data_IF_012438181656
#
_entry.id   IF_012438181656
#
_cell.length_a   1.000
_cell.length_b   1.000
_cell.length_c   1.000
_cell.angle_alpha   90.00
_cell.angle_beta   90.00
_cell.angle_gamma   90.00
#
_symmetry.space_group_name_H-M   'P 1'
#
loop_
_entity.id
_entity.type
_entity.pdbx_description
1 polymer ?
#
# COMPACT_ATOMS: atom_id res chain seq x y z
N UNK A 1 22.14 1.16 73.32
CA UNK A 1 21.23 0.22 72.61
C UNK A 1 20.19 0.77 71.84
N UNK A 2 20.83 1.49 70.63
CA UNK A 2 20.07 2.17 69.54
C UNK A 2 19.46 1.03 68.56
N UNK A 3 18.23 0.70 69.00
CA UNK A 3 17.64 0.23 67.70
C UNK A 3 16.88 0.62 66.35
N UNK A 4 17.96 0.75 65.46
CA UNK A 4 17.41 0.99 64.02
C UNK A 4 16.28 0.73 63.44
N UNK A 5 15.38 1.14 63.44
CA UNK A 5 13.86 0.94 62.44
C UNK A 5 14.30 0.81 60.93
N UNK A 6 14.71 0.00 60.40
CA UNK A 6 14.55 -0.33 59.24
C UNK A 6 13.62 -0.21 58.41
N UNK A 7 12.65 0.83 57.56
CA UNK A 7 11.21 0.93 57.08
C UNK A 7 11.43 0.56 55.91
N UNK A 8 11.19 -0.67 55.00
CA UNK A 8 11.65 -1.62 54.20
C UNK A 8 10.51 -0.40 53.02
N UNK A 9 10.22 0.48 52.39
CA UNK A 9 9.17 1.07 51.73
C UNK A 9 9.22 -0.17 50.64
N UNK A 10 8.40 -0.73 50.59
CA UNK A 10 7.79 -1.39 49.46
C UNK A 10 6.50 -0.42 48.12
N UNK A 11 7.68 0.06 47.33
CA UNK A 11 6.66 0.87 45.97
C UNK A 11 6.03 -0.41 45.23
N UNK A 12 4.84 -0.08 45.41
CA UNK A 12 3.52 -0.90 44.08
C UNK A 12 4.19 -0.08 42.84
N UNK A 13 4.92 -0.79 42.06
CA UNK A 13 5.14 -1.23 40.74
C UNK A 13 3.47 -1.19 40.24
N UNK A 14 2.81 -0.38 40.08
CA UNK A 14 1.40 -0.48 39.31
C UNK A 14 2.21 -0.84 37.85
N UNK A 15 2.59 -1.91 37.32
CA UNK A 15 2.80 -2.46 36.45
C UNK A 15 1.11 -2.21 35.51
N UNK A 16 1.52 -0.89 34.81
CA UNK A 16 0.34 -0.92 33.16
C UNK A 16 0.23 -1.65 32.61
N UNK A 17 -0.47 -3.24 32.47
CA UNK A 17 -0.43 -3.66 31.54
C UNK A 17 -0.95 -3.35 30.21
N UNK A 18 0.21 -3.08 29.37
CA UNK A 18 -0.34 -2.64 28.01
C UNK A 18 -1.70 -3.40 27.82
N UNK A 19 -2.17 -2.17 27.32
CA UNK A 19 -3.80 -3.03 27.07
C UNK A 19 -3.78 -3.36 25.77
N UNK A 20 -4.09 -4.87 25.22
CA UNK A 20 -4.11 -5.43 23.78
C UNK A 20 -5.52 -3.92 23.65
N UNK A 21 -4.91 -3.72 21.63
CA UNK A 21 -5.89 -2.61 20.96
C UNK A 21 -5.95 -3.39 19.25
N UNK A 22 -6.79 -2.30 19.09
CA UNK A 22 -7.37 -3.29 17.63
C UNK A 22 -7.01 -1.56 16.73
N UNK A 23 -6.46 -1.31 15.45
CA UNK A 23 -6.71 0.03 14.52
C UNK A 23 -7.52 -0.51 13.46
N UNK A 24 -8.80 0.05 13.47
CA UNK A 24 -9.77 -0.45 12.51
C UNK A 24 -9.00 0.49 11.17
N UNK A 25 -10.31 -0.39 10.16
CA UNK A 25 -9.91 0.03 8.86
C UNK A 25 -10.52 1.69 8.68
N UNK A 26 -11.15 2.19 9.32
CA UNK A 26 -11.45 3.95 9.71
C UNK A 26 -10.63 4.50 10.57
N UNK A 27 -9.79 3.91 10.92
CA UNK A 27 -8.48 4.57 12.01
C UNK A 27 -8.51 4.74 13.35
N UNK A 28 -10.09 4.54 13.46
CA UNK A 28 -10.35 4.52 15.24
C UNK A 28 -9.28 3.57 15.72
N UNK A 29 -9.46 3.57 17.17
CA UNK A 29 -8.10 2.53 18.13
C UNK A 29 -9.21 2.02 18.91
N UNK A 30 -9.38 1.11 19.38
CA UNK A 30 -9.91 0.42 20.14
C UNK A 30 -9.34 -0.59 20.96
N UNK A 31 -9.71 0.24 22.59
CA UNK A 31 -8.57 -0.62 23.50
C UNK A 31 -9.58 -1.76 24.15
N UNK A 32 -9.20 -2.83 24.68
CA UNK A 32 -9.81 -3.88 25.47
C UNK A 32 -9.22 -5.25 25.29
N UNK A 33 -10.14 -5.78 26.11
CA UNK A 33 -9.11 -7.73 25.74
C UNK A 33 -9.76 -7.89 24.00
N UNK A 34 -8.37 -8.52 23.22
CA UNK A 34 -8.22 -9.15 22.20
C UNK A 34 -8.29 -10.61 22.15
N UNK A 35 -9.24 -11.02 21.21
CA UNK A 35 -8.87 -12.63 20.93
C UNK A 35 -9.08 -12.90 19.69
N UNK A 36 -8.06 -13.10 18.81
CA UNK A 36 -8.48 -13.74 17.51
C UNK A 36 -8.61 -14.74 16.76
N UNK A 37 -9.37 -14.96 16.22
CA UNK A 37 -10.43 -16.70 15.57
C UNK A 37 -10.24 -16.30 14.68
N UNK A 38 -9.89 -17.62 14.17
CA UNK A 38 -9.30 -18.28 12.67
C UNK A 38 -10.33 -18.64 11.78
N UNK A 39 -10.76 -18.25 10.68
CA UNK A 39 -12.17 -18.68 9.85
C UNK A 39 -11.46 -19.50 8.53
N UNK A 40 -11.85 -19.80 7.93
CA UNK A 40 -11.67 -20.19 6.94
C UNK A 40 -11.56 -20.00 5.48
N UNK A 41 -12.07 -18.48 5.50
CA UNK A 41 -11.79 -17.54 4.29
C UNK A 41 -11.27 -15.73 5.04
N UNK A 42 -11.94 -15.62 6.13
CA UNK A 42 -11.69 -14.31 6.59
C UNK A 42 -11.48 -14.43 8.13
N UNK A 43 -10.73 -14.26 8.71
CA UNK A 43 -10.19 -14.26 10.14
C UNK A 43 -10.93 -13.10 10.66
N UNK A 44 -11.53 -13.74 11.93
CA UNK A 44 -11.84 -12.55 12.71
C UNK A 44 -11.65 -12.02 14.34
N UNK A 45 -11.62 -10.97 14.51
CA UNK A 45 -11.27 -11.15 16.54
C UNK A 45 -12.86 -10.31 17.01
N UNK A 46 -12.42 -10.60 17.94
CA UNK A 46 -13.32 -10.33 19.24
C UNK A 46 -12.66 -9.08 20.03
N UNK A 47 -13.18 -8.09 20.24
CA UNK A 47 -12.48 -7.22 21.12
C UNK A 47 -13.64 -6.70 22.04
N UNK A 48 -13.29 -7.07 23.86
CA UNK A 48 -13.70 -6.59 24.68
C UNK A 48 -13.64 -5.06 25.44
N UNK A 49 -14.34 -4.33 25.31
CA UNK A 49 -14.60 -3.29 26.03
C UNK A 49 -15.29 -2.75 27.13
N UNK A 50 -14.91 -2.81 28.04
CA UNK A 50 -15.72 -3.18 29.24
C UNK A 50 -16.30 -3.98 29.54
N UNK A 51 -17.70 -3.97 29.41
CA UNK A 51 -18.99 -4.87 29.22
C UNK A 51 -19.18 -4.98 27.49
N UNK A 52 -18.80 -4.29 26.41
CA UNK A 52 -19.42 -4.38 25.76
C UNK A 52 -18.34 -5.63 24.68
N UNK A 53 -18.69 -6.22 23.80
CA UNK A 53 -18.38 -7.54 22.98
C UNK A 53 -18.55 -6.97 21.66
N UNK A 54 -17.35 -7.03 20.90
CA UNK A 54 -17.93 -6.76 19.46
C UNK A 54 -16.80 -7.94 18.89
N UNK A 55 -17.22 -7.97 17.41
CA UNK A 55 -17.05 -8.99 16.52
C UNK A 55 -16.62 -7.77 15.55
N UNK A 56 -15.01 -7.76 15.05
CA UNK A 56 -14.32 -7.44 13.79
C UNK A 56 -13.90 -9.13 12.82
N UNK A 57 -14.01 -8.39 11.61
CA UNK A 57 -13.36 -9.11 10.35
C UNK A 57 -12.13 -8.46 10.26
N UNK A 58 -11.43 -9.38 9.66
CA UNK A 58 -9.55 -9.19 9.65
C UNK A 58 -9.88 -7.67 8.20
N UNK A 59 -10.54 -7.62 7.34
CA UNK A 59 -10.96 -6.60 6.34
C UNK A 59 -11.84 -5.11 7.18
N UNK A 60 -11.70 -5.37 8.25
CA UNK A 60 -12.53 -4.17 9.01
C UNK A 60 -11.21 -3.83 9.80
N UNK A 61 -10.12 -4.15 9.95
CA UNK A 61 -8.76 -4.02 10.82
C UNK A 61 -7.49 -3.74 9.97
N UNK A 62 -6.90 -2.16 10.62
CA UNK A 62 -5.63 -2.00 9.99
C UNK A 62 -4.35 -2.84 10.88
N UNK A 63 -4.54 -2.92 12.15
CA UNK A 63 -3.80 -3.64 12.97
C UNK A 63 -4.08 -4.13 14.40
N UNK A 64 -3.43 -4.92 14.78
CA UNK A 64 -4.06 -5.39 15.93
C UNK A 64 -2.73 -5.93 17.22
N UNK A 65 -2.72 -5.05 18.30
CA UNK A 65 -1.59 -5.39 19.25
C UNK A 65 -2.38 -6.39 20.08
N UNK A 66 -1.73 -7.77 20.61
CA UNK A 66 -2.70 -8.73 21.09
C UNK A 66 -0.94 -9.74 21.81
N UNK A 67 -1.36 -9.68 23.22
CA UNK A 67 0.02 -10.50 23.53
C UNK A 67 1.49 -9.78 23.80
N UNK A 68 1.64 -8.33 23.41
CA UNK A 68 2.71 -7.92 23.19
C UNK A 68 3.62 -8.06 21.44
N UNK A 69 2.13 -8.80 20.62
CA UNK A 69 2.60 -8.46 19.53
C UNK A 69 1.76 -8.04 18.69
N UNK A 70 2.46 -7.62 16.94
CA UNK A 70 1.89 -7.04 16.32
C UNK A 70 1.33 -7.70 15.12
N UNK A 71 -0.32 -7.78 14.69
CA UNK A 71 -0.85 -8.83 13.81
C UNK A 71 -1.77 -7.91 12.72
N UNK A 72 -1.77 -8.48 11.69
CA UNK A 72 -2.32 -7.79 10.50
C UNK A 72 -2.68 -8.71 9.39
N UNK A 73 -4.14 -7.70 8.99
CA UNK A 73 -4.56 -8.45 7.66
C UNK A 73 -3.87 -8.91 6.63
N UNK A 74 -3.42 -9.77 6.13
CA UNK A 74 -2.56 -10.19 4.53
C UNK A 74 -3.87 -10.85 4.27
N UNK A 75 -3.43 -11.05 2.58
CA UNK A 75 -4.04 -11.51 1.65
C UNK A 75 -3.13 -12.42 1.35
N UNK A 76 -3.86 -13.98 1.79
CA UNK A 76 -3.01 -15.29 1.61
C UNK A 76 -3.77 -16.10 0.38
N UNK A 77 -3.55 -16.70 -0.58
CA UNK A 77 -4.01 -17.46 -1.43
C UNK A 77 -5.64 -16.61 -1.32
N UNK A 78 -6.49 -17.24 -1.48
CA UNK A 78 -8.25 -16.68 -1.64
C UNK A 78 -8.54 -16.22 -0.29
N UNK A 79 -7.66 -15.66 0.83
CA UNK A 79 -8.02 -15.81 2.57
C UNK A 79 -7.53 -14.36 3.02
N UNK A 80 -8.14 -13.88 3.87
CA UNK A 80 -7.76 -12.85 4.58
C UNK A 80 -7.22 -13.32 6.05
N UNK A 81 -5.83 -13.57 6.55
CA UNK A 81 -5.36 -13.90 7.50
C UNK A 81 -4.89 -13.10 8.35
N UNK A 82 -4.89 -13.04 9.76
CA UNK A 82 -3.90 -11.99 10.48
C UNK A 82 -2.75 -12.86 11.12
N UNK A 83 -1.91 -12.42 10.21
CA UNK A 83 -0.37 -12.99 10.39
C UNK A 83 0.39 -11.96 11.50
N UNK A 84 0.99 -12.90 12.68
CA UNK A 84 2.02 -12.06 13.72
C UNK A 84 3.05 -11.17 12.49
N UNK A 85 3.34 -10.33 13.08
CA UNK A 85 4.30 -9.37 12.49
C UNK A 85 5.77 -9.24 13.44
N UNK A 86 6.56 -9.81 12.36
CA UNK A 86 7.97 -10.14 13.29
C UNK A 86 9.00 -9.12 13.18
N UNK A 87 8.70 -8.43 11.62
CA UNK A 87 9.69 -7.42 11.39
C UNK A 87 9.39 -6.03 10.59
N UNK A 88 9.17 -5.10 10.33
CA UNK A 88 8.71 -4.42 9.49
C UNK A 88 9.83 -3.65 8.44
N UNK A 89 9.68 -3.07 7.28
CA UNK A 89 10.51 -2.76 6.40
C UNK A 89 10.02 -2.39 4.89
N UNK A 90 10.39 -1.59 4.44
CA UNK A 90 10.52 -2.23 2.42
C UNK A 90 10.49 -3.75 1.68
N UNK A 91 11.00 -4.80 2.95
CA UNK A 91 10.77 -5.88 3.16
C UNK A 91 9.87 -6.19 4.57
N UNK A 92 9.18 -6.88 4.77
CA UNK A 92 8.93 -7.06 6.13
C UNK A 92 8.15 -8.80 6.19
N UNK A 93 8.99 -9.04 7.48
CA UNK A 93 8.47 -10.44 8.04
C UNK A 93 7.19 -10.86 8.50
N UNK A 94 6.41 -11.40 8.26
CA UNK A 94 5.03 -12.07 8.62
C UNK A 94 5.68 -13.78 9.18
N UNK A 95 4.98 -13.91 10.07
CA UNK A 95 4.66 -15.36 10.63
C UNK A 95 2.87 -15.92 10.56
N UNK A 96 2.31 -16.81 10.34
CA UNK A 96 0.96 -17.55 9.93
C UNK A 96 1.31 -18.98 10.42
N UNK A 97 -0.11 -18.97 10.90
CA UNK A 97 -0.76 -20.62 11.20
C UNK A 97 -0.85 -21.38 9.62
N UNK A 98 -0.04 -22.35 9.89
CA UNK A 98 0.10 -23.51 8.78
C UNK A 98 -1.54 -23.88 8.93
N UNK A 99 -1.88 -24.91 8.21
CA UNK A 99 -3.29 -25.55 8.09
C UNK A 99 -2.94 -26.62 9.24
N UNK A 100 -4.06 -26.64 10.04
CA UNK A 100 -3.94 -27.55 11.14
C UNK A 100 -3.09 -27.39 12.16
N UNK A 101 -2.31 -26.33 12.23
CA UNK A 101 -1.32 -26.31 13.48
C UNK A 101 -2.06 -24.99 14.16
N UNK A 102 -1.61 -24.79 15.26
CA UNK A 102 -1.75 -23.90 16.55
C UNK A 102 -0.61 -22.59 16.25
N UNK A 103 0.76 -22.82 15.85
CA UNK A 103 1.76 -22.08 16.43
C UNK A 103 2.29 -21.41 14.73
N UNK A 104 2.37 -20.42 15.28
CA UNK A 104 2.78 -19.40 13.78
C UNK A 104 4.26 -19.83 13.59
N UNK A 105 4.42 -20.73 12.51
CA UNK A 105 5.79 -21.26 12.44
C UNK A 105 5.73 -20.94 10.60
N UNK A 106 4.54 -20.65 9.91
CA UNK A 106 4.66 -20.59 8.51
C UNK A 106 5.46 -19.20 8.43
N UNK A 107 6.05 -18.61 7.35
CA UNK A 107 7.13 -17.32 6.79
C UNK A 107 6.79 -16.95 5.65
N UNK A 108 6.40 -15.72 6.20
CA UNK A 108 5.90 -14.86 5.02
C UNK A 108 6.37 -13.58 4.55
N UNK A 109 7.13 -13.27 3.49
CA UNK A 109 7.86 -12.11 3.11
C UNK A 109 6.40 -11.12 2.50
N UNK A 110 6.77 -9.85 2.93
CA UNK A 110 5.92 -8.90 2.22
C UNK A 110 6.41 -7.48 1.93
N UNK A 111 6.82 -7.33 0.75
CA UNK A 111 7.79 -6.17 -0.10
C UNK A 111 6.23 -5.28 -0.46
N UNK A 112 6.95 -3.14 0.26
CA UNK A 112 5.96 -2.49 0.43
C UNK A 112 5.25 -2.37 -1.07
N UNK A 113 5.61 -2.99 -2.37
CA UNK A 113 5.03 -2.97 -3.68
C UNK A 113 4.02 -3.54 -3.53
N UNK A 114 3.42 -4.53 -2.67
CA UNK A 114 2.37 -5.53 -2.62
C UNK A 114 2.84 -6.75 -2.84
N UNK A 115 3.95 -7.30 -3.22
CA UNK A 115 4.65 -8.06 -3.69
C UNK A 115 4.56 -8.88 -2.42
N UNK A 116 4.31 -10.13 -2.30
CA UNK A 116 4.41 -11.29 -1.18
C UNK A 116 4.89 -12.54 -1.58
N UNK A 117 6.02 -13.46 -0.27
CA UNK A 117 6.10 -14.65 -1.03
C UNK A 117 6.05 -15.44 0.40
N UNK A 118 5.98 -16.76 -0.04
CA UNK A 118 5.86 -17.85 1.72
C UNK A 118 7.58 -18.32 1.37
N UNK A 119 7.85 -17.92 2.56
CA UNK A 119 9.34 -18.61 2.14
C UNK A 119 9.28 -20.14 1.98
N UNK A 120 9.78 -20.35 0.86
CA UNK A 120 9.38 -21.95 0.41
C UNK A 120 10.65 -23.16 1.02
N UNK A 121 9.77 -24.33 1.45
CA UNK A 121 11.00 -25.06 2.14
C UNK A 121 12.14 -25.97 1.03
N UNK A 122 11.33 -25.53 -0.08
CA UNK A 122 12.09 -26.58 -1.52
C UNK A 122 12.94 -24.90 -2.06
N UNK A 123 13.68 -24.79 -2.99
CA UNK A 123 14.50 -24.49 -4.05
C UNK A 123 14.03 -22.53 -3.31
N UNK A 124 14.28 -22.66 -1.85
CA UNK A 124 14.66 -21.07 -1.20
C UNK A 124 15.74 -20.00 -2.17
N UNK A 125 16.73 -20.73 -2.56
CA UNK A 125 17.97 -19.57 -2.70
C UNK A 125 17.03 -19.50 -4.31
N UNK A 126 16.31 -20.22 -5.28
CA UNK A 126 15.76 -19.51 -6.77
C UNK A 126 14.90 -18.89 -6.19
N UNK A 127 13.89 -19.26 -5.67
CA UNK A 127 12.47 -18.12 -5.23
C UNK A 127 12.69 -17.04 -4.66
N UNK A 128 13.49 -17.04 -3.50
CA UNK A 128 13.74 -15.49 -2.64
C UNK A 128 14.77 -14.87 -3.44
N UNK A 129 15.74 -15.05 -4.50
CA UNK A 129 16.78 -14.37 -4.77
C UNK A 129 16.01 -13.50 -6.01
N UNK A 130 15.17 -14.30 -6.96
CA UNK A 130 14.01 -13.62 -7.67
C UNK A 130 13.19 -13.06 -7.24
N UNK A 131 11.99 -13.04 -6.07
CA UNK A 131 11.67 -12.23 -5.34
C UNK A 131 12.44 -11.08 -4.75
N UNK A 132 13.92 -10.61 -4.55
CA UNK A 132 14.53 -9.71 -4.08
C UNK A 132 15.44 -9.22 -5.07
N UNK A 133 15.01 -9.57 -6.54
CA UNK A 133 15.78 -8.85 -7.44
C UNK A 133 15.70 -7.34 -7.51
N UNK A 134 15.06 -6.68 -6.46
CA UNK A 134 15.42 -5.44 -6.63
C UNK A 134 16.52 -4.52 -5.68
N UNK A 135 16.95 -5.75 -4.90
CA UNK A 135 18.44 -5.65 -4.53
C UNK A 135 19.91 -6.37 -5.14
N UNK A 136 20.12 -5.99 -6.01
CA UNK A 136 21.00 -7.48 -6.57
C UNK A 136 22.20 -8.18 -5.86
N UNK A 137 22.65 -7.11 -4.80
CA UNK A 137 23.89 -7.27 -3.94
C UNK A 137 23.12 -8.59 -3.24
N UNK A 138 21.66 -8.47 -2.62
CA UNK A 138 21.10 -9.40 -1.50
C UNK A 138 20.87 -10.54 -2.74
N UNK A 139 20.21 -10.61 -3.40
CA UNK A 139 19.68 -11.14 -4.53
C UNK A 139 20.53 -12.26 -4.79
N UNK A 140 22.18 -11.87 -4.85
CA UNK A 140 23.29 -12.58 -5.38
C UNK A 140 23.72 -13.39 -4.46
N UNK A 141 23.82 -12.92 -3.13
CA UNK A 141 24.27 -13.52 -1.75
C UNK A 141 23.52 -14.63 -1.49
N UNK A 142 22.32 -14.83 -1.70
CA UNK A 142 20.55 -15.78 -1.17
C UNK A 142 21.29 -16.63 -3.01
N UNK A 143 21.22 -16.44 -3.89
CA UNK A 143 21.53 -17.27 -5.26
C UNK A 143 23.10 -18.09 -4.81
N UNK A 144 24.28 -17.51 -4.14
CA UNK A 144 24.91 -17.91 -4.25
C UNK A 144 25.44 -19.48 -2.62
N UNK A 145 24.31 -18.67 -2.21
CA UNK A 145 23.97 -19.66 -0.61
C UNK A 145 24.63 -19.26 0.51
N UNK A 146 25.17 -18.01 0.52
CA UNK A 146 25.87 -17.11 1.27
C UNK A 146 25.28 -16.79 2.50
N UNK A 147 23.49 -16.49 2.08
CA UNK A 147 22.49 -16.32 2.63
C UNK A 147 21.38 -17.20 2.68
N UNK A 148 21.06 -17.93 3.55
CA UNK A 148 20.48 -19.56 3.24
C UNK A 148 18.71 -19.14 4.42
N UNK A 149 17.84 -19.96 4.00
CA UNK A 149 16.59 -19.88 5.29
C UNK A 149 17.10 -19.35 6.74
N UNK A 150 17.82 -20.00 7.41
CA UNK A 150 18.46 -20.13 8.94
C UNK A 150 18.55 -18.15 8.48
N UNK A 151 19.20 -17.52 7.63
CA UNK A 151 19.37 -16.32 8.07
C UNK A 151 18.29 -15.74 6.96
N UNK A 152 17.04 -15.65 7.64
CA UNK A 152 16.16 -14.56 7.07
C UNK A 152 16.17 -13.46 7.81
N UNK A 153 16.23 -13.64 8.60
CA UNK A 153 16.55 -12.26 9.49
C UNK A 153 17.77 -10.97 8.97
N UNK A 154 18.77 -11.55 8.85
CA UNK A 154 19.62 -11.51 7.94
C UNK A 154 19.47 -10.75 6.71
N UNK A 155 18.59 -11.27 5.68
CA UNK A 155 18.34 -10.98 4.41
C UNK A 155 17.55 -9.87 4.52
N UNK A 156 16.75 -9.65 5.44
CA UNK A 156 15.53 -8.47 5.45
C UNK A 156 16.34 -7.61 6.32
N UNK A 157 17.34 -7.62 6.85
CA UNK A 157 18.12 -5.99 7.45
C UNK A 157 19.20 -5.62 5.87
N UNK A 158 19.95 -6.87 5.53
CA UNK A 158 20.78 -6.21 4.36
C UNK A 158 19.72 -5.56 3.12
N UNK A 159 18.46 -6.20 3.21
CA UNK A 159 17.45 -5.67 1.86
C UNK A 159 17.01 -4.90 1.96
N UNK A 160 16.50 -4.54 3.63
CA UNK A 160 16.16 -2.74 3.68
C UNK A 160 17.05 -1.97 4.16
N UNK A 161 18.38 -2.31 4.52
CA UNK A 161 19.22 -1.19 3.98
C UNK A 161 19.58 -1.03 2.91
N UNK A 162 19.56 -1.76 1.98
CA UNK A 162 19.72 -1.75 0.50
C UNK A 162 18.51 -1.02 -0.16
N UNK A 163 17.77 -1.50 0.34
CA UNK A 163 16.26 0.17 -0.23
C UNK A 163 16.27 1.05 0.53
N UNK A 164 16.66 1.29 1.58
CA UNK A 164 16.49 2.61 2.16
C UNK A 164 18.03 3.38 1.87
N UNK A 165 19.17 2.78 1.41
CA UNK A 165 20.58 3.60 0.83
C UNK A 165 20.67 3.43 -0.83
N UNK A 166 19.50 2.87 -1.37
CA UNK A 166 18.93 2.97 -2.93
C UNK A 166 18.13 4.52 -2.72
N UNK A 167 19.01 5.50 -3.08
CA UNK A 167 17.90 6.75 -2.77
C UNK A 167 16.50 6.60 -3.52
N UNK A 168 15.60 7.15 -2.80
CA UNK A 168 14.16 7.17 -3.63
C UNK A 168 14.31 7.56 -5.31
N UNK A 169 14.62 6.61 -5.82
CA UNK A 169 13.92 6.23 -7.02
C UNK A 169 12.32 6.81 -6.51
N UNK A 170 11.78 8.11 -6.41
CA UNK A 170 10.72 8.14 -6.34
C UNK A 170 9.74 7.02 -6.79
N UNK A 171 9.19 6.50 -6.52
CA UNK A 171 8.57 5.31 -7.97
C UNK A 171 7.56 6.54 -8.73
N UNK A 172 8.31 6.62 -10.06
CA UNK A 172 7.43 7.03 -10.56
C UNK A 172 6.70 5.55 -10.25
N UNK A 173 5.60 6.19 -10.01
CA UNK A 173 4.18 5.42 -10.32
C UNK A 173 3.90 5.49 -12.12
N UNK A 174 4.36 4.34 -12.32
CA UNK A 174 4.05 4.51 -13.79
C UNK A 174 3.03 5.40 -13.91
N UNK A 175 2.79 6.10 -15.00
CA UNK A 175 1.69 7.05 -15.37
C UNK A 175 1.43 6.19 -16.04
N UNK A 176 0.56 5.26 -16.11
CA UNK A 176 -0.71 4.44 -17.30
C UNK A 176 -0.03 4.92 -18.92
N UNK A 177 1.02 4.38 -19.17
CA UNK A 177 1.34 4.51 -20.44
C UNK A 177 0.25 4.98 -21.10
N UNK A 178 0.38 6.65 -21.49
CA UNK A 178 -1.12 7.60 -22.26
C UNK A 178 -1.26 6.44 -23.37
N UNK A 179 -2.27 5.68 -23.66
CA UNK A 179 -2.93 5.11 -24.38
C UNK A 179 -3.27 6.28 -25.65
N UNK A 180 -2.49 6.30 -27.00
CA UNK A 180 -2.47 7.00 -27.84
C UNK A 180 -4.10 6.42 -28.49
N UNK A 181 -5.18 6.76 -27.68
CA UNK A 181 -6.67 6.99 -28.23
C UNK A 181 -6.96 7.81 -29.39
N UNK A 182 -7.99 8.01 -30.11
CA UNK A 182 -8.28 8.51 -31.05
C UNK A 182 -8.94 10.02 -30.20
N UNK A 183 -8.92 9.78 -28.90
CA UNK A 183 -9.51 11.33 -28.49
C UNK A 183 -8.30 11.86 -27.71
N UNK A 184 -6.85 10.96 -27.87
CA UNK A 184 -6.04 11.58 -27.03
C UNK A 184 -5.21 12.30 -28.87
N UNK A 185 -5.01 11.66 -30.01
CA UNK A 185 -4.99 12.79 -31.06
C UNK A 185 -5.76 13.69 -31.51
N UNK A 186 -6.97 13.97 -31.14
CA UNK A 186 -7.52 15.18 -31.39
C UNK A 186 -7.27 16.40 -30.38
N UNK A 187 -6.99 15.90 -29.27
CA UNK A 187 -6.37 17.03 -28.48
C UNK A 187 -5.14 17.45 -28.73
N UNK A 188 -4.19 16.63 -28.80
CA UNK A 188 -3.05 17.05 -29.41
C UNK A 188 -3.08 18.03 -31.27
N UNK A 189 -3.84 17.57 -31.81
CA UNK A 189 -4.14 18.03 -32.57
C UNK A 189 -4.77 19.57 -32.73
N UNK A 190 -5.53 19.76 -31.67
CA UNK A 190 -6.24 20.84 -31.02
C UNK A 190 -5.08 21.58 -30.62
N UNK A 191 -4.70 21.04 -29.60
CA UNK A 191 -3.47 22.18 -28.77
C UNK A 191 -2.34 23.06 -29.80
N UNK A 192 -1.93 22.32 -30.44
CA UNK A 192 -1.08 22.43 -31.74
C UNK A 192 -1.64 23.57 -32.52
N UNK A 193 -3.15 23.65 -32.91
CA UNK A 193 -3.74 24.62 -33.56
C UNK A 193 -3.77 26.14 -32.91
N UNK A 194 -3.73 25.78 -31.44
CA UNK A 194 -4.18 26.68 -30.47
C UNK A 194 -2.47 27.89 -30.26
N UNK A 195 -1.95 26.74 -30.21
CA UNK A 195 -0.15 27.29 -30.20
C UNK A 195 -0.27 28.68 -30.99
N UNK A 196 -0.50 28.92 -32.00
CA UNK A 196 -0.02 29.66 -32.98
C UNK A 196 -1.45 30.66 -33.37
N UNK A 197 -2.46 30.71 -32.18
CA UNK A 197 -3.32 31.63 -31.75
C UNK A 197 -3.52 32.10 -30.65
N UNK A 198 -3.41 33.80 -30.54
CA UNK A 198 -3.68 34.69 -29.63
C UNK A 198 -4.93 35.28 -28.97
N UNK A 199 -5.41 35.14 -28.01
CA UNK A 199 -6.44 35.30 -27.35
C UNK A 199 -6.40 34.63 -26.00
N UNK A 200 -7.21 35.66 -25.52
CA UNK A 200 -7.60 36.29 -23.45
C UNK A 200 -7.87 34.75 -23.06
N UNK A 201 -8.66 33.85 -23.11
CA UNK A 201 -8.15 32.71 -22.52
C UNK A 201 -7.20 31.26 -22.90
N UNK A 202 -6.37 31.89 -23.93
CA UNK A 202 -5.21 30.77 -24.77
C UNK A 202 -4.90 30.08 -23.31
N UNK A 203 -4.30 30.34 -22.13
CA UNK A 203 -3.73 29.82 -20.95
C UNK A 203 -4.56 28.53 -20.51
N UNK A 204 -5.96 29.11 -19.93
CA UNK A 204 -7.02 28.55 -19.39
C UNK A 204 -7.35 27.36 -20.29
N UNK A 205 -7.23 27.53 -21.55
CA UNK A 205 -7.83 26.59 -22.99
C UNK A 205 -6.29 25.76 -22.99
N UNK A 206 -5.45 26.17 -22.56
CA UNK A 206 -4.31 24.73 -23.12
C UNK A 206 -4.14 24.14 -21.83
N UNK A 207 -4.37 24.35 -20.69
CA UNK A 207 -4.05 24.15 -19.42
C UNK A 207 -5.42 22.72 -19.14
N UNK A 208 -6.38 23.53 -19.70
CA UNK A 208 -7.80 22.49 -19.78
C UNK A 208 -7.46 21.16 -20.83
N UNK A 209 -7.13 21.72 -21.74
CA UNK A 209 -6.38 20.43 -22.71
C UNK A 209 -5.82 19.90 -22.39
N UNK A 210 -4.79 19.87 -21.16
CA UNK A 210 -3.94 18.93 -20.95
C UNK A 210 -4.30 18.01 -19.62
N UNK A 211 -5.84 18.85 -19.09
CA UNK A 211 -5.69 17.83 -18.10
C UNK A 211 -6.90 17.07 -18.68
N UNK A 212 -7.62 17.05 -19.96
CA UNK A 212 -8.40 16.34 -20.65
C UNK A 212 -7.68 15.21 -21.72
N UNK A 213 -6.22 15.70 -21.93
CA UNK A 213 -5.36 14.90 -22.46
C UNK A 213 -5.19 13.92 -21.53
N UNK A 214 -4.84 13.95 -19.90
CA UNK A 214 -4.17 12.98 -19.42
C UNK A 214 -5.13 12.39 -18.77
N UNK A 215 -6.94 12.91 -18.92
CA UNK A 215 -8.22 11.87 -18.90
C UNK A 215 -7.63 10.97 -19.60
N UNK A 216 -8.01 11.50 -21.14
CA UNK A 216 -8.13 10.59 -22.02
C UNK A 216 -7.13 9.19 -22.43
N UNK A 217 -5.69 9.66 -22.03
CA UNK A 217 -4.71 8.87 -21.83
C UNK A 217 -4.98 7.99 -20.68
N UNK A 218 -5.83 7.68 -20.29
CA UNK A 218 -6.33 6.83 -18.93
C UNK A 218 -6.99 6.16 -19.47
N UNK A 219 -8.02 6.19 -20.24
CA UNK A 219 -9.17 6.18 -20.15
C UNK A 219 -10.71 6.57 -19.48
N UNK A 220 -10.20 7.44 -18.86
CA UNK A 220 -11.19 8.18 -17.77
C UNK A 220 -12.46 8.93 -18.40
N UNK A 221 -13.65 8.52 -17.80
CA UNK A 221 -14.72 9.21 -18.15
C UNK A 221 -14.50 11.09 -18.20
N UNK A 222 -14.89 11.25 -19.07
CA UNK A 222 -14.69 13.44 -19.21
C UNK A 222 -16.04 13.97 -18.62
N UNK A 223 -15.60 14.44 -17.48
CA UNK A 223 -17.01 14.91 -17.23
C UNK A 223 -17.73 16.52 -17.73
N UNK A 224 -18.88 16.67 -18.10
CA UNK A 224 -19.37 17.23 -19.33
C UNK A 224 -18.90 18.89 -19.04
N UNK A 225 -18.87 19.01 -17.37
CA UNK A 225 -18.22 20.63 -17.01
C UNK A 225 -16.78 21.30 -17.85
N UNK A 226 -15.73 20.07 -18.22
CA UNK A 226 -14.43 20.51 -18.97
C UNK A 226 -14.85 20.28 -20.03
N UNK A 227 -15.66 20.07 -20.60
CA UNK A 227 -16.22 20.08 -22.48
C UNK A 227 -16.68 21.16 -22.60
N UNK A 228 -17.89 21.64 -21.76
CA UNK A 228 -18.45 23.08 -21.89
C UNK A 228 -17.30 24.04 -21.38
N UNK A 229 -16.80 24.00 -20.46
CA UNK A 229 -15.27 24.80 -20.53
C UNK A 229 -14.49 25.14 -21.57
N UNK A 230 -14.37 23.92 -21.99
CA UNK A 230 -13.35 24.38 -23.18
C UNK A 230 -14.07 24.92 -24.31
N UNK A 231 -15.31 24.63 -24.55
CA UNK A 231 -16.12 25.27 -25.36
C UNK A 231 -16.28 26.67 -25.30
N UNK A 232 -16.51 27.40 -24.06
CA UNK A 232 -16.60 28.68 -23.51
C UNK A 232 -15.13 29.17 -24.05
N UNK A 233 -13.83 28.41 -23.60
CA UNK A 233 -12.72 29.31 -23.76
C UNK A 233 -12.05 29.37 -25.49
N UNK A 234 -12.63 28.30 -25.98
CA UNK A 234 -12.46 28.29 -27.31
C UNK A 234 -13.76 28.92 -28.66
N UNK A 235 -14.34 29.24 -27.98
CA UNK A 235 -15.70 29.78 -28.88
C UNK A 235 -15.07 31.36 -29.64
N UNK A 236 -14.05 32.20 -29.16
CA UNK A 236 -14.08 33.37 -29.90
C UNK A 236 -13.08 32.91 -31.08
N UNK A 237 -12.18 31.65 -30.88
CA UNK A 237 -11.30 31.63 -31.64
C UNK A 237 -11.98 30.39 -33.28
N UNK A 238 -12.28 31.18 -34.15
CA UNK A 238 -13.19 30.59 -35.51
C UNK A 238 -12.12 29.37 -36.18
N UNK A 239 -10.75 29.55 -36.70
CA UNK A 239 -9.89 28.78 -36.98
C UNK A 239 -9.66 27.07 -36.22
N UNK A 240 -10.11 27.08 -34.82
CA UNK A 240 -10.10 25.57 -34.39
C UNK A 240 -11.42 25.11 -33.40
N UNK A 241 -12.88 25.35 -34.40
CA UNK A 241 -14.04 24.83 -34.02
C UNK A 241 -14.20 23.75 -34.89
N UNK A 242 -13.38 22.92 -35.83
CA UNK A 242 -13.55 21.83 -36.65
C UNK A 242 -12.68 20.76 -35.51
N UNK A 243 -11.25 21.63 -34.94
CA UNK A 243 -11.02 20.07 -34.30
C UNK A 243 -11.62 20.53 -32.70
N UNK A 244 -12.19 21.44 -32.07
CA UNK A 244 -12.87 21.11 -30.75
C UNK A 244 -14.40 20.58 -31.20
N UNK A 245 -15.55 20.57 -32.40
CA UNK A 245 -16.18 19.57 -32.65
C UNK A 245 -15.77 17.77 -32.19
N UNK A 246 -14.70 17.70 -32.87
CA UNK A 246 -13.83 16.50 -33.27
C UNK A 246 -13.72 15.83 -31.47
N UNK A 247 -13.01 16.57 -30.78
CA UNK A 247 -12.41 16.42 -29.35
C UNK A 247 -13.80 16.35 -28.83
N UNK A 248 -14.96 16.98 -29.08
CA UNK A 248 -16.43 16.94 -28.31
C UNK A 248 -17.26 15.62 -28.79
N UNK A 249 -17.07 15.27 -29.80
CA UNK A 249 -17.51 13.74 -30.54
C UNK A 249 -16.94 12.84 -30.25
N UNK A 250 -15.48 12.98 -30.00
CA UNK A 250 -14.77 11.82 -29.16
C UNK A 250 -14.91 11.51 -27.67
N UNK A 251 -14.92 12.25 -27.32
CA UNK A 251 -15.23 12.52 -25.71
C UNK A 251 -16.60 11.86 -25.03
N UNK A 252 -17.70 11.72 -25.95
CA UNK A 252 -19.20 11.76 -25.94
C UNK A 252 -19.62 10.28 -25.98
N UNK A 253 -18.56 9.41 -26.24
CA UNK A 253 -18.31 7.98 -26.46
C UNK A 253 -17.61 7.31 -25.30
#
# INVERSE_FOLDING_TARGET
MLRTLLIVMVLPVAAFAQTDYVITAKADTLRGEVRLLTYDNIDRLQITIGKKKEMLTALQVLSVYHEEKFYKPIQYDNRVVLMQQLKTGYLSLYAFRMQNQTTFDGRYLYRLDGKHLEVPNLAFKKMVATYLEGCPEVSDKVKSGELGKKDIEKILDEYNACMTSAKPVLAEQGEPKPVVNELVTAIQKLKEKISDQDFSSKKDAVDLLADLEKKAGRNEVIPNYLLEGLKSYLAPVASVQTELETVLQLAKK
#
